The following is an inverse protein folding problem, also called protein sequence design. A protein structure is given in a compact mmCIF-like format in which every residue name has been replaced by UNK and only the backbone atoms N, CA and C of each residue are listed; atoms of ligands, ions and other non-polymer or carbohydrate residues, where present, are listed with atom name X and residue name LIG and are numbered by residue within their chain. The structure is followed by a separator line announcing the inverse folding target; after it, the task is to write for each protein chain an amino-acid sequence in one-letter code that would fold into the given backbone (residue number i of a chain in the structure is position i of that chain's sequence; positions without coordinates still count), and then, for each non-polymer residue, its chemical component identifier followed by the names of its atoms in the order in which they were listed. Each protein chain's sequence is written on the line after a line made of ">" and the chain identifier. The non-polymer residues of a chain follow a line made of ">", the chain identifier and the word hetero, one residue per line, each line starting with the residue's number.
data_IF_162662070059
#
_entry.id   IF_162662070059
#
_cell.length_a   1.000
_cell.length_b   1.000
_cell.length_c   1.000
_cell.angle_alpha   90.00
_cell.angle_beta   90.00
_cell.angle_gamma   90.00
#
_symmetry.space_group_name_H-M   'P 1'
#
loop_
_entity.id
_entity.type
_entity.pdbx_description
1 polymer ?
#
# COMPACT_ATOMS: atom_id res chain seq x y z
N UNK A 1 -23.01 -13.93 -3.93
CA UNK A 1 -21.65 -13.14 -4.56
C UNK A 1 -20.36 -13.95 -3.34
N UNK A 2 -19.44 -14.29 -4.86
CA UNK A 2 -18.33 -14.71 -3.52
C UNK A 2 -17.16 -13.67 -3.30
N UNK A 3 -16.17 -13.79 -2.14
CA UNK A 3 -15.31 -12.79 -1.82
C UNK A 3 -14.04 -13.90 -1.66
N UNK A 4 -13.43 -13.51 -2.56
CA UNK A 4 -11.76 -14.13 -2.00
C UNK A 4 -10.88 -13.44 -1.69
N UNK A 5 -10.47 -13.83 -0.45
CA UNK A 5 -8.99 -12.51 0.28
C UNK A 5 -7.71 -13.12 0.45
N UNK A 6 -6.94 -12.23 0.25
CA UNK A 6 -5.62 -12.72 0.49
C UNK A 6 -4.52 -11.98 1.19
N UNK A 7 -3.88 -12.79 2.26
CA UNK A 7 -3.35 -11.95 3.14
C UNK A 7 -2.42 -10.82 2.15
N UNK A 8 -1.75 -9.80 2.86
CA UNK A 8 -0.95 -8.60 2.52
C UNK A 8 0.41 -9.25 2.00
N UNK A 9 0.86 -10.67 2.66
CA UNK A 9 1.97 -11.25 2.49
C UNK A 9 1.99 -11.80 1.22
N UNK A 10 1.06 -12.49 0.27
CA UNK A 10 0.91 -12.48 -0.78
C UNK A 10 1.25 -11.41 -2.42
N UNK A 11 1.90 -10.76 -1.53
CA UNK A 11 1.84 -9.55 -2.80
C UNK A 11 2.78 -10.20 -4.06
N UNK A 12 3.91 -10.78 -4.04
CA UNK A 12 4.79 -11.39 -4.48
C UNK A 12 4.22 -12.39 -5.49
N UNK A 13 2.98 -13.26 -5.18
CA UNK A 13 2.22 -14.47 -5.39
C UNK A 13 1.11 -14.09 -6.03
N UNK A 14 0.61 -12.67 -6.24
CA UNK A 14 0.05 -12.27 -7.05
C UNK A 14 -0.23 -11.88 -8.01
N UNK A 15 0.83 -11.80 -8.71
CA UNK A 15 1.55 -11.39 -9.92
C UNK A 15 0.70 -9.80 -10.74
N UNK A 16 0.59 -8.93 -9.05
CA UNK A 16 0.23 -7.36 -9.56
C UNK A 16 0.74 -6.52 -10.31
N UNK A 17 -0.18 -6.11 -11.57
CA UNK A 17 0.38 -5.53 -12.71
C UNK A 17 0.90 -3.90 -12.18
N UNK A 18 0.89 -3.13 -13.30
CA UNK A 18 1.58 -1.36 -13.39
C UNK A 18 0.61 -0.90 -12.06
N UNK A 19 1.47 -0.77 -11.19
CA UNK A 19 0.49 0.58 -9.72
C UNK A 19 -0.04 1.88 -10.69
N UNK A 20 0.73 2.13 -12.15
CA UNK A 20 0.10 3.24 -12.21
C UNK A 20 -0.68 3.42 -13.46
N UNK A 21 -0.47 2.28 -14.22
CA UNK A 21 -2.17 1.90 -14.95
C UNK A 21 -2.99 0.84 -14.62
N UNK A 22 -4.21 1.08 -14.16
CA UNK A 22 -5.17 0.38 -13.76
C UNK A 22 -7.02 0.76 -14.06
N UNK A 23 -7.34 -0.42 -14.55
CA UNK A 23 -8.93 -0.08 -14.73
C UNK A 23 -9.61 0.71 -13.65
N UNK A 24 -9.07 1.01 -12.62
CA UNK A 24 -10.00 1.55 -11.63
C UNK A 24 -8.98 2.03 -10.30
N UNK A 25 -8.35 2.65 -11.12
CA UNK A 25 -6.98 3.67 -9.98
C UNK A 25 -6.28 2.40 -8.31
N UNK A 26 -6.48 1.27 -8.70
CA UNK A 26 -5.87 0.20 -7.75
C UNK A 26 -5.21 -0.83 -8.54
N UNK A 27 -4.08 -1.39 -8.42
CA UNK A 27 -3.21 -2.00 -8.98
C UNK A 27 -4.10 -3.06 -8.62
N UNK A 28 -3.98 -3.97 -9.81
CA UNK A 28 -4.81 -5.79 -9.61
C UNK A 28 -4.13 -6.66 -9.88
N UNK A 29 -3.89 -7.85 -9.67
CA UNK A 29 -4.16 -9.01 -10.15
C UNK A 29 -3.72 -9.05 -11.45
N UNK A 30 -3.00 -9.51 -12.24
CA UNK A 30 -2.88 -10.15 -13.55
C UNK A 30 -3.20 -11.41 -14.00
N UNK A 31 -3.65 -12.54 -12.91
CA UNK A 31 -3.86 -13.69 -13.54
C UNK A 31 -5.61 -13.81 -13.35
N UNK A 32 -5.81 -15.02 -14.27
CA UNK A 32 -6.89 -15.10 -14.38
C UNK A 32 -7.60 -16.43 -13.68
N UNK A 33 -8.74 -15.80 -12.93
CA UNK A 33 -8.74 -16.37 -11.68
C UNK A 33 -10.20 -17.45 -11.96
N UNK A 34 -10.39 -17.65 -12.98
CA UNK A 34 -11.54 -18.60 -13.81
C UNK A 34 -10.44 -19.64 -13.98
N UNK A 35 -9.39 -19.15 -15.01
CA UNK A 35 -8.53 -19.95 -15.93
C UNK A 35 -7.07 -19.36 -15.18
N UNK A 36 -6.45 -20.03 -14.26
CA UNK A 36 -5.16 -19.51 -13.96
C UNK A 36 -4.23 -20.10 -14.64
N UNK A 37 -3.16 -19.22 -15.77
CA UNK A 37 -2.46 -20.19 -16.30
C UNK A 37 -0.89 -20.11 -15.41
N UNK A 38 -1.16 -21.43 -15.01
CA UNK A 38 0.25 -21.77 -14.07
C UNK A 38 1.63 -21.64 -14.38
N UNK A 39 2.10 -21.82 -15.65
CA UNK A 39 3.25 -21.70 -16.35
C UNK A 39 3.51 -20.17 -16.21
N UNK A 40 2.49 -19.64 -16.58
CA UNK A 40 3.03 -17.69 -16.61
C UNK A 40 3.12 -17.69 -15.49
N UNK A 41 2.05 -17.96 -14.24
CA UNK A 41 2.23 -17.61 -12.62
C UNK A 41 2.58 -18.46 -12.28
N UNK A 42 3.41 -19.11 -11.62
CA UNK A 42 3.88 -20.09 -11.12
C UNK A 42 3.43 -20.13 -9.34
N UNK A 43 3.42 -19.16 -9.06
CA UNK A 43 3.31 -18.69 -7.29
C UNK A 43 2.06 -18.66 -7.12
N UNK A 44 1.11 -18.07 -8.13
CA UNK A 44 -0.51 -18.05 -8.12
C UNK A 44 -0.31 -19.38 -7.02
N UNK A 45 -0.43 -20.54 -7.19
CA UNK A 45 -0.59 -21.57 -6.32
C UNK A 45 -0.58 -21.48 -5.18
N UNK A 46 0.55 -20.71 -4.96
CA UNK A 46 1.11 -20.98 -3.47
C UNK A 46 0.02 -19.32 -2.56
N UNK A 47 -0.19 -18.36 -3.10
CA UNK A 47 -1.35 -17.50 -3.27
C UNK A 47 -3.16 -18.17 -2.78
N UNK A 48 -3.37 -19.24 -3.47
CA UNK A 48 -4.36 -19.85 -3.15
C UNK A 48 -4.29 -20.63 -1.78
N UNK A 49 -3.47 -21.39 -1.85
CA UNK A 49 -3.18 -21.99 -0.27
C UNK A 49 -3.56 -21.40 1.06
N UNK A 50 -2.87 -19.54 0.75
CA UNK A 50 -3.53 -18.89 1.56
C UNK A 50 -5.15 -18.19 1.18
N UNK A 51 -5.40 -18.43 0.64
CA UNK A 51 -6.64 -17.57 0.21
C UNK A 51 -7.76 -18.38 1.46
N UNK A 52 -8.56 -17.17 2.12
CA UNK A 52 -9.69 -17.30 2.41
C UNK A 52 -11.26 -16.97 1.78
N UNK A 53 -11.77 -17.73 1.50
CA UNK A 53 -13.42 -17.39 0.35
C UNK A 53 -14.86 -17.37 1.35
N UNK A 54 -15.42 -16.78 0.93
CA UNK A 54 -16.89 -16.72 1.33
C UNK A 54 -17.93 -16.38 0.21
N UNK A 55 -18.61 -17.26 0.36
CA UNK A 55 -20.15 -17.05 -0.23
C UNK A 55 -20.85 -15.98 0.71
N UNK A 56 -21.47 -15.03 -0.02
CA UNK A 56 -22.31 -14.08 0.81
C UNK A 56 -23.88 -14.01 -0.03
N UNK A 57 -24.49 -13.75 1.09
CA UNK A 57 -26.31 -13.72 0.44
C UNK A 57 -26.55 -12.37 0.82
N UNK A 58 -27.93 -12.04 0.60
CA UNK A 58 -28.29 -10.89 0.61
C UNK A 58 -28.25 -10.81 2.35
N UNK A 59 -27.46 -9.28 2.71
CA UNK A 59 -28.15 -8.93 3.84
C UNK A 59 -26.38 -9.63 4.52
N UNK A 60 -25.41 -10.55 4.17
CA UNK A 60 -24.79 -10.69 4.81
C UNK A 60 -23.39 -9.20 4.42
N UNK A 61 -22.29 -9.42 5.53
CA UNK A 61 -20.96 -8.24 5.55
C UNK A 61 -19.66 -9.42 5.98
N UNK A 62 -18.91 -8.23 4.75
CA UNK A 62 -17.27 -9.60 5.41
C UNK A 62 -16.98 -7.80 5.47
N UNK A 63 -15.87 -8.15 6.60
CA UNK A 63 -14.85 -7.49 6.96
C UNK A 63 -13.27 -7.58 6.46
N UNK A 64 -13.08 -6.53 5.66
CA UNK A 64 -11.74 -6.70 4.92
C UNK A 64 -10.62 -5.73 5.60
N UNK A 65 -9.64 -6.60 6.47
CA UNK A 65 -8.68 -5.52 7.21
C UNK A 65 -8.18 -4.56 6.07
N UNK A 66 -7.46 -3.68 6.57
CA UNK A 66 -6.37 -3.01 5.61
C UNK A 66 -5.32 -3.85 4.77
N UNK A 67 -5.35 -3.24 3.57
CA UNK A 67 -4.11 -4.22 2.86
C UNK A 67 -4.48 -5.04 2.63
N UNK A 68 -5.55 -6.03 2.57
CA UNK A 68 -6.09 -7.39 2.14
C UNK A 68 -6.07 -7.20 0.60
N UNK A 69 -5.94 -7.80 0.14
CA UNK A 69 -6.20 -8.09 -1.29
C UNK A 69 -7.32 -8.69 -1.52
N UNK A 70 -8.27 -8.48 -2.37
CA UNK A 70 -9.57 -8.99 -2.30
C UNK A 70 -10.09 -8.80 -4.14
N UNK A 71 -10.55 -10.31 -4.56
CA UNK A 71 -11.49 -10.38 -5.72
C UNK A 71 -12.51 -10.97 -5.33
N UNK A 72 -13.80 -10.32 -6.34
CA UNK A 72 -15.16 -9.79 -5.48
C UNK A 72 -15.60 -10.37 -7.06
N UNK A 73 -16.46 -11.57 -6.77
CA UNK A 73 -17.49 -12.06 -7.79
C UNK A 73 -18.80 -11.94 -7.93
N UNK A 74 -19.83 -11.39 -8.56
CA UNK A 74 -21.14 -11.70 -8.89
C UNK A 74 -21.53 -13.37 -9.43
N UNK A 75 -22.04 -13.77 -8.46
CA UNK A 75 -22.63 -15.33 -8.87
C UNK A 75 -23.96 -15.23 -9.94
N UNK A 76 -24.46 -13.68 -9.66
CA UNK A 76 -25.64 -13.85 -10.68
C UNK A 76 -25.96 -12.82 -11.08
N UNK A 77 -27.41 -12.62 -12.09
CA UNK A 77 -27.01 -11.59 -12.93
C UNK A 77 -27.04 -10.27 -12.49
N UNK A 78 -27.65 -10.30 -11.50
CA UNK A 78 -28.15 -8.78 -10.17
C UNK A 78 -27.43 -9.10 -8.87
N UNK A 79 -26.64 -8.01 -9.08
CA UNK A 79 -25.90 -7.83 -7.55
C UNK A 79 -25.93 -6.72 -7.01
N UNK A 80 -26.14 -6.16 -5.56
CA UNK A 80 -25.87 -4.50 -5.44
C UNK A 80 -25.01 -4.82 -4.19
N UNK A 81 -23.81 -4.17 -3.46
CA UNK A 81 -22.64 -3.97 -2.64
C UNK A 81 -23.08 -2.34 -2.13
N UNK A 82 -22.82 -2.28 -0.88
CA UNK A 82 -22.83 -0.91 0.04
C UNK A 82 -21.48 -1.35 0.57
N UNK A 83 -20.03 -0.52 0.34
CA UNK A 83 -19.31 -0.56 0.99
C UNK A 83 -18.85 0.92 1.93
N UNK A 84 -18.28 0.48 3.33
CA UNK A 84 -17.43 2.04 4.54
C UNK A 84 -16.30 1.26 3.90
N UNK A 85 -15.81 2.74 4.07
CA UNK A 85 -14.40 3.01 4.33
C UNK A 85 -14.28 3.81 5.00
N UNK A 86 -13.09 3.66 5.87
CA UNK A 86 -12.30 4.43 6.98
C UNK A 86 -10.98 4.11 7.09
N UNK A 87 -10.21 5.03 7.82
CA UNK A 87 -9.09 4.91 7.63
C UNK A 87 -8.66 5.35 9.57
N UNK A 88 -7.88 4.54 10.14
CA UNK A 88 -7.32 4.71 11.27
C UNK A 88 -5.83 6.02 11.37
N UNK A 89 -5.48 6.15 10.58
CA UNK A 89 -4.47 7.36 10.32
C UNK A 89 -5.34 8.75 9.97
N UNK A 90 -4.60 9.61 10.65
CA UNK A 90 -5.42 11.12 10.50
C UNK A 90 -5.48 11.16 8.84
N UNK A 91 -6.53 12.24 8.64
CA UNK A 91 -7.57 12.53 8.02
C UNK A 91 -6.10 13.82 6.79
N UNK A 92 -5.31 14.07 7.70
CA UNK A 92 -4.36 15.04 6.69
C UNK A 92 -3.00 13.85 6.31
N UNK A 93 -2.50 12.60 6.88
CA UNK A 93 -2.03 12.36 5.88
C UNK A 93 -2.00 11.51 4.78
N UNK A 94 -0.52 11.73 4.31
CA UNK A 94 -1.04 11.28 2.40
C UNK A 94 -1.30 9.95 2.06
N UNK A 95 -1.61 9.35 1.07
CA UNK A 95 -1.69 8.00 0.85
C UNK A 95 0.25 7.60 0.64
N UNK A 96 0.73 6.02 1.52
CA UNK A 96 1.92 5.51 1.56
C UNK A 96 2.38 5.81 -0.01
N UNK A 97 1.37 5.18 -0.93
CA UNK A 97 1.54 5.12 -2.70
C UNK A 97 2.21 6.43 -3.11
N UNK A 98 2.32 7.34 -2.65
CA UNK A 98 2.49 8.15 -3.00
C UNK A 98 4.46 8.36 -2.74
N UNK A 99 4.56 8.18 -1.33
CA UNK A 99 6.17 7.80 -1.13
C UNK A 99 6.57 6.47 -1.84
N UNK A 100 6.09 5.67 -2.13
CA UNK A 100 6.73 4.27 -3.02
C UNK A 100 6.86 4.57 -4.11
N UNK A 101 5.79 5.69 -4.62
CA UNK A 101 6.36 6.50 -6.35
C UNK A 101 7.65 6.58 -6.33
N UNK A 102 7.82 7.73 -5.44
CA UNK A 102 8.82 8.50 -4.95
C UNK A 102 10.22 7.87 -4.50
N UNK A 103 10.00 6.60 -4.32
CA UNK A 103 10.96 6.05 -3.90
C UNK A 103 11.24 5.37 -4.96
N UNK A 104 10.45 4.70 -6.12
CA UNK A 104 10.67 4.43 -7.18
C UNK A 104 11.50 4.94 -8.15
N UNK A 105 10.90 6.55 -8.10
CA UNK A 105 11.76 7.80 -8.83
C UNK A 105 13.24 7.74 -8.52
N UNK A 106 13.40 7.97 -7.20
CA UNK A 106 14.45 8.32 -6.89
C UNK A 106 15.51 6.95 -5.95
N UNK A 107 15.13 6.31 -5.94
CA UNK A 107 15.79 5.36 -5.04
C UNK A 107 15.81 3.73 -5.63
N UNK A 108 14.96 3.43 -6.57
CA UNK A 108 15.28 2.03 -6.58
C UNK A 108 16.34 1.87 -7.99
N UNK A 109 16.63 2.82 -8.68
CA UNK A 109 17.18 2.83 -9.66
C UNK A 109 18.90 2.53 -9.67
N UNK A 110 19.08 3.29 -8.42
CA UNK A 110 20.47 3.82 -7.79
C UNK A 110 21.50 2.57 -7.72
N UNK A 111 22.75 2.59 -7.61
CA UNK A 111 23.95 1.28 -7.92
C UNK A 111 23.41 0.75 -6.45
N UNK A 112 23.77 -0.35 -6.23
CA UNK A 112 23.24 -1.34 -5.34
C UNK A 112 23.84 -1.39 -4.02
N UNK A 113 25.06 -0.36 -3.54
CA UNK A 113 25.86 -0.06 -2.58
C UNK A 113 25.11 1.27 -2.02
N UNK A 114 24.65 2.11 -2.87
CA UNK A 114 24.02 3.59 -2.74
C UNK A 114 23.05 3.42 -2.13
N UNK A 115 21.80 2.16 -2.48
CA UNK A 115 19.96 1.65 -2.46
C UNK A 115 20.50 1.14 -0.95
N UNK A 116 21.55 -0.33 -1.02
CA UNK A 116 21.87 0.18 0.94
C UNK A 116 21.40 1.13 1.95
N UNK A 117 22.36 1.86 1.52
CA UNK A 117 23.15 3.16 2.71
C UNK A 117 21.33 3.76 2.29
N UNK A 118 20.09 3.91 1.65
CA UNK A 118 19.31 5.02 1.59
C UNK A 118 18.15 3.99 2.23
N UNK A 119 18.44 2.76 2.20
CA UNK A 119 17.50 1.62 2.89
C UNK A 119 17.77 2.17 4.32
N UNK A 120 18.81 1.76 5.02
CA UNK A 120 19.37 2.13 6.33
C UNK A 120 18.85 3.60 6.93
N UNK A 121 18.83 4.55 5.97
CA UNK A 121 18.14 5.79 5.95
C UNK A 121 16.53 6.01 6.13
N UNK A 122 15.84 5.04 5.75
CA UNK A 122 14.45 4.79 5.54
C UNK A 122 14.34 4.20 6.60
N UNK A 123 14.75 3.02 6.61
CA UNK A 123 14.59 2.28 8.46
C UNK A 123 14.65 3.13 9.74
N UNK A 124 15.53 3.91 9.55
CA UNK A 124 15.83 5.05 10.80
C UNK A 124 15.13 6.34 10.88
N UNK A 125 14.76 6.64 9.59
CA UNK A 125 13.73 7.79 9.68
C UNK A 125 12.10 7.59 9.51
N UNK A 126 11.98 6.64 9.10
CA UNK A 126 10.18 5.76 8.50
C UNK A 126 10.15 4.91 9.45
N UNK A 127 10.53 3.34 9.04
CA UNK A 127 10.20 2.05 9.59
C UNK A 127 10.26 1.79 10.58
N UNK A 128 11.57 2.33 11.16
CA UNK A 128 12.26 2.02 12.86
C UNK A 128 12.08 3.59 13.83
N UNK A 129 10.97 4.71 13.23
CA UNK A 129 11.14 5.72 14.16
C UNK A 129 10.57 5.91 15.52
N UNK A 130 11.64 5.80 16.30
CA UNK A 130 11.69 6.71 17.36
C UNK A 130 12.14 8.00 17.77
N UNK A 131 10.80 8.84 18.48
CA UNK A 131 11.22 10.34 18.42
C UNK A 131 12.43 10.47 19.44
N UNK A 132 12.85 9.82 20.40
CA UNK A 132 13.88 9.76 21.34
C UNK A 132 15.15 9.34 20.59
N UNK A 133 15.30 8.37 20.32
CA UNK A 133 16.38 8.00 19.05
C UNK A 133 16.90 8.81 18.10
N UNK A 134 15.81 9.06 17.21
CA UNK A 134 15.55 9.88 15.81
C UNK A 134 16.08 11.36 16.16
N UNK A 135 15.63 12.10 17.03
CA UNK A 135 15.34 13.74 17.27
C UNK A 135 15.65 13.98 18.63
N UNK A 136 15.36 12.94 19.63
CA UNK A 136 16.20 13.29 21.07
C UNK A 136 17.28 14.43 20.94
N UNK A 137 18.40 14.56 20.25
CA UNK A 137 19.44 15.57 20.46
C UNK A 137 19.14 16.57 19.66
N UNK A 138 17.79 16.81 19.19
CA UNK A 138 17.75 17.72 19.01
C UNK A 138 17.04 18.88 20.05
N UNK A 139 16.86 20.22 20.35
CA UNK A 139 15.60 21.26 20.91
C UNK A 139 14.33 20.72 20.10
N UNK A 140 13.32 20.82 21.25
CA UNK A 140 11.79 20.40 20.76
C UNK A 140 11.51 21.26 19.41
N UNK A 141 11.80 23.02 19.87
CA UNK A 141 11.55 23.53 18.70
C UNK A 141 12.27 23.49 17.61
N UNK A 142 13.00 22.84 17.50
CA UNK A 142 14.27 22.82 16.31
C UNK A 142 13.76 21.29 15.40
N UNK A 143 13.25 20.41 16.04
CA UNK A 143 12.74 19.29 15.28
C UNK A 143 12.52 19.26 13.92
N UNK A 144 11.45 20.21 13.76
CA UNK A 144 10.64 20.29 12.33
C UNK A 144 9.68 18.57 11.90
N UNK A 145 10.49 18.52 10.78
CA UNK A 145 10.01 16.80 10.06
C UNK A 145 10.12 15.99 11.36
N UNK A 146 11.38 15.83 11.92
CA UNK A 146 11.61 14.53 13.06
C UNK A 146 10.81 14.63 14.45
N UNK A 147 9.85 15.76 14.47
CA UNK A 147 9.14 15.68 15.71
C UNK A 147 7.57 15.42 15.18
N UNK A 148 6.70 15.01 16.16
CA UNK A 148 5.55 15.10 15.92
C UNK A 148 5.23 15.47 14.37
N UNK A 149 4.14 15.16 13.89
CA UNK A 149 3.31 15.12 12.66
C UNK A 149 2.06 15.45 13.26
N UNK A 150 1.61 17.35 12.50
CA UNK A 150 0.25 17.56 12.90
C UNK A 150 -0.24 18.39 11.20
N UNK A 151 -1.14 18.65 11.19
CA UNK A 151 -1.93 19.06 9.73
C UNK A 151 -0.78 20.06 9.34
N UNK A 152 -0.83 20.81 10.16
CA UNK A 152 0.30 22.40 9.73
C UNK A 152 1.69 21.74 9.08
N UNK A 153 2.18 21.14 9.79
CA UNK A 153 3.46 20.55 9.10
C UNK A 153 3.66 19.46 8.40
N UNK A 154 2.68 18.85 7.96
CA UNK A 154 2.14 17.97 6.45
C UNK A 154 2.19 18.83 5.25
N UNK A 155 1.20 19.90 5.67
CA UNK A 155 1.36 21.05 4.41
C UNK A 155 2.31 21.62 4.00
N UNK A 156 3.23 22.10 5.43
CA UNK A 156 4.44 22.53 4.83
C UNK A 156 5.64 21.61 4.03
N UNK A 157 5.37 20.39 4.51
CA UNK A 157 6.17 19.36 4.16
C UNK A 157 5.88 18.87 2.81
N UNK A 158 4.83 18.84 2.15
CA UNK A 158 3.79 18.94 0.91
C UNK A 158 4.42 20.15 0.17
N UNK A 159 4.49 21.52 0.46
CA UNK A 159 4.37 22.78 -0.21
C UNK A 159 5.83 22.55 -0.70
N UNK A 160 7.04 22.20 0.29
CA UNK A 160 8.43 21.92 0.09
C UNK A 160 8.73 20.60 -0.88
N UNK A 161 8.15 19.53 -0.66
CA UNK A 161 8.67 18.19 -2.02
C UNK A 161 7.79 18.80 -3.28
N UNK A 162 6.38 19.52 -2.91
CA UNK A 162 5.91 19.99 -4.71
C UNK A 162 6.90 21.18 -5.55
N UNK A 163 7.47 22.16 -4.51
CA UNK A 163 8.27 23.04 -4.92
C UNK A 163 9.98 22.30 -5.56
N UNK A 164 10.44 21.26 -4.71
CA UNK A 164 11.29 20.25 -5.06
C UNK A 164 11.10 19.40 -6.50
N UNK A 165 10.07 19.15 -6.77
CA UNK A 165 9.61 18.43 -8.07
C UNK A 165 9.50 19.38 -9.26
N UNK A 166 8.93 20.60 -8.78
CA UNK A 166 8.96 21.58 -10.37
C UNK A 166 10.07 22.39 -10.47
N UNK A 167 11.29 21.83 -10.17
CA UNK A 167 12.52 22.13 -10.67
C UNK A 167 13.02 20.87 -11.62
#
# INVERSE_FOLDING_TARGET
>A
RRVTLFPPSQLENLYIGPLDHTPAGQAVSLVDFHAPDHARFPKFAEALRHAQAAELEAGDAVFIPSMWWHHMEGLEPFNVLVNYWWRQSPAWMDTPMNALMLAIMCVRDLPPAERAIWKDVFDHYVFDYDEAGVAGHIPESARRVLGPLDEARVRHLRALLLQRMNR
#
